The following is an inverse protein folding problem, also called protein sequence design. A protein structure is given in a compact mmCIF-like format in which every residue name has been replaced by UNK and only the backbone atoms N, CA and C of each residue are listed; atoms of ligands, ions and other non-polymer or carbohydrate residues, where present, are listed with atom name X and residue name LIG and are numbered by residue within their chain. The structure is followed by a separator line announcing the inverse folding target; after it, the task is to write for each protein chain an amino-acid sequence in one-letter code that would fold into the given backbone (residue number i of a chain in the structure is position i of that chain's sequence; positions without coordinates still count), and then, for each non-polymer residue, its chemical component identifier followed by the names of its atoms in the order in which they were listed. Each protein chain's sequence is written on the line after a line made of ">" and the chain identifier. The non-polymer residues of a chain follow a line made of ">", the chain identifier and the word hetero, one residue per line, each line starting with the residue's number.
data_IF_636375396678
#
_entry.id   IF_636375396678
#
_cell.length_a   1.000
_cell.length_b   1.000
_cell.length_c   1.000
_cell.angle_alpha   90.00
_cell.angle_beta   90.00
_cell.angle_gamma   90.00
#
_symmetry.space_group_name_H-M   'P 1'
#
loop_
_entity.id
_entity.type
_entity.pdbx_description
1 polymer ?
#
# COMPACT_ATOMS: atom_id res chain seq x y z
N UNK A 1 19.85 36.80 0.65
CA UNK A 1 18.86 36.12 1.12
C UNK A 1 18.34 35.40 -0.18
N UNK A 2 18.35 35.88 -1.64
CA UNK A 2 17.88 35.26 -2.61
C UNK A 2 18.77 33.72 -2.82
N UNK A 3 19.87 33.24 -2.68
CA UNK A 3 20.79 32.45 -2.39
C UNK A 3 20.30 31.06 -1.63
N UNK A 4 19.96 31.40 -0.67
CA UNK A 4 18.79 30.80 0.33
C UNK A 4 17.50 30.61 0.12
N UNK A 5 16.94 31.72 -0.69
CA UNK A 5 15.33 31.38 -0.91
C UNK A 5 15.80 30.36 -2.43
N UNK A 6 16.81 30.31 -3.09
CA UNK A 6 16.88 29.21 -4.78
C UNK A 6 17.28 27.58 -3.97
N UNK A 7 17.87 27.54 -2.89
CA UNK A 7 18.24 26.11 -2.08
C UNK A 7 16.83 25.62 -1.46
N UNK A 8 16.55 26.39 -0.46
CA UNK A 8 14.77 26.00 0.08
C UNK A 8 13.77 25.77 -1.27
N UNK A 9 13.44 26.05 -2.23
CA UNK A 9 12.96 25.69 -3.60
C UNK A 9 13.34 24.60 -4.27
N UNK A 10 14.54 24.39 -4.58
CA UNK A 10 15.36 22.87 -4.73
C UNK A 10 15.29 21.92 -3.49
N UNK A 11 15.29 22.35 -2.09
CA UNK A 11 14.78 21.14 -1.37
C UNK A 11 13.52 20.45 -1.52
N UNK A 12 12.49 21.48 -1.19
CA UNK A 12 10.68 21.45 -1.50
C UNK A 12 10.76 20.32 -2.65
N UNK A 13 11.41 20.91 -3.72
CA UNK A 13 10.91 20.28 -5.15
C UNK A 13 11.58 18.65 -5.01
N UNK A 14 12.45 18.70 -4.53
CA UNK A 14 13.53 17.34 -4.17
C UNK A 14 12.27 17.00 -3.50
N UNK A 15 12.08 16.87 -2.35
CA UNK A 15 11.00 16.66 -1.49
C UNK A 15 9.57 16.00 -1.84
N UNK A 16 8.84 16.49 -2.72
CA UNK A 16 7.83 16.33 -3.50
C UNK A 16 8.17 15.01 -4.20
N UNK A 17 9.02 15.21 -5.41
CA UNK A 17 9.52 13.95 -5.97
C UNK A 17 9.90 12.71 -4.99
N UNK A 18 10.79 12.45 -4.09
CA UNK A 18 10.63 11.77 -3.10
C UNK A 18 9.01 11.03 -2.52
N UNK A 19 8.52 12.17 -2.38
CA UNK A 19 7.21 11.57 -1.80
C UNK A 19 6.12 11.10 -3.15
N UNK A 20 5.92 11.00 -4.19
CA UNK A 20 6.18 10.87 -5.22
C UNK A 20 5.69 9.60 -6.02
N UNK A 21 7.28 9.49 -5.51
CA UNK A 21 7.75 8.09 -5.60
C UNK A 21 7.43 6.81 -4.23
N UNK A 22 7.44 7.20 -3.47
CA UNK A 22 6.72 6.43 -2.26
C UNK A 22 5.49 6.28 -2.47
N UNK A 23 4.92 6.90 -3.16
CA UNK A 23 3.34 6.67 -3.54
C UNK A 23 2.81 6.13 -4.84
N UNK A 24 3.83 6.26 -5.88
CA UNK A 24 4.14 5.54 -7.27
C UNK A 24 4.29 3.82 -7.05
N UNK A 25 4.90 3.16 -5.87
CA UNK A 25 4.51 1.95 -5.43
C UNK A 25 3.68 1.40 -4.52
N UNK A 26 2.61 1.98 -4.24
CA UNK A 26 1.06 1.55 -3.65
C UNK A 26 0.79 0.49 -4.85
N UNK A 27 0.61 -0.71 -4.33
CA UNK A 27 0.62 -2.02 -5.02
C UNK A 27 -1.37 -2.64 -4.63
N UNK A 28 -1.99 -2.40 -5.05
CA UNK A 28 -3.78 -3.37 -4.65
C UNK A 28 -3.51 -4.82 -5.50
N UNK A 29 -4.13 -5.46 -4.78
CA UNK A 29 -4.68 -7.14 -4.59
C UNK A 29 -5.74 -7.35 -4.31
N UNK A 30 -6.48 -8.37 -5.24
CA UNK A 30 -7.54 -9.06 -4.75
C UNK A 30 -7.25 -10.66 -4.58
N UNK A 31 -8.18 -10.98 -3.12
CA UNK A 31 -8.22 -12.58 -3.49
C UNK A 31 -9.36 -12.81 -2.89
N UNK A 32 -9.95 -14.00 -3.97
CA UNK A 32 -11.51 -14.61 -3.45
C UNK A 32 -11.11 -16.01 -3.33
N UNK A 33 -11.66 -16.52 -1.92
CA UNK A 33 -11.41 -17.79 -1.52
C UNK A 33 -12.59 -18.74 -0.48
N UNK A 34 -12.46 -19.81 -0.28
CA UNK A 34 -13.57 -20.58 0.80
C UNK A 34 -13.00 -21.03 1.71
N UNK A 35 -13.42 -20.70 2.77
CA UNK A 35 -12.56 -21.55 3.78
C UNK A 35 -13.34 -22.53 4.75
N UNK A 36 -12.92 -24.10 4.89
CA UNK A 36 -14.03 -24.46 5.00
C UNK A 36 -13.63 -25.00 6.86
N UNK A 37 -13.98 -24.64 7.47
CA UNK A 37 -13.78 -25.26 8.97
C UNK A 37 -14.84 -26.68 9.63
N UNK A 38 -13.99 -27.02 10.22
CA UNK A 38 -14.17 -28.75 10.51
C UNK A 38 -14.65 -28.64 12.10
N UNK A 39 -15.30 -28.65 12.65
CA UNK A 39 -15.39 -29.36 14.41
C UNK A 39 -16.82 -29.83 14.60
N UNK A 40 -17.45 -30.09 16.09
CA UNK A 40 -17.69 -30.94 16.73
C UNK A 40 -19.50 -30.17 16.11
N UNK A 41 -19.60 -29.47 15.84
CA UNK A 41 -20.85 -28.81 15.33
C UNK A 41 -20.94 -28.64 13.50
N UNK A 42 -20.48 -29.74 13.16
CA UNK A 42 -20.21 -29.91 11.67
C UNK A 42 -19.66 -28.86 10.93
N UNK A 43 -19.64 -28.94 9.29
CA UNK A 43 -18.66 -28.42 8.73
C UNK A 43 -19.08 -26.88 8.24
N UNK A 44 -17.96 -25.76 8.49
CA UNK A 44 -18.81 -24.58 8.21
C UNK A 44 -18.33 -23.99 7.26
N UNK A 45 -18.67 -23.33 5.80
CA UNK A 45 -18.44 -22.61 4.81
C UNK A 45 -18.45 -21.25 4.76
N UNK A 46 -17.44 -20.80 4.12
CA UNK A 46 -17.25 -19.07 4.71
C UNK A 46 -16.19 -18.45 3.70
N UNK A 47 -17.14 -18.66 2.20
CA UNK A 47 -16.49 -17.44 0.99
C UNK A 47 -16.15 -15.89 1.95
N UNK A 48 -15.01 -15.45 0.97
CA UNK A 48 -14.44 -14.23 1.34
C UNK A 48 -13.75 -13.80 0.25
N UNK A 49 -14.12 -12.66 0.22
CA UNK A 49 -13.66 -11.77 -1.16
C UNK A 49 -12.73 -10.13 -0.24
N UNK A 50 -11.00 -10.75 -0.60
CA UNK A 50 -10.83 -9.56 0.27
C UNK A 50 -10.28 -8.45 -0.74
N UNK A 51 -9.98 -6.90 -0.53
CA UNK A 51 -9.11 -6.22 -1.21
C UNK A 51 -7.75 -5.79 -0.16
N UNK A 52 -6.71 -5.78 -0.83
CA UNK A 52 -5.42 -5.14 0.18
C UNK A 52 -4.43 -4.28 -0.72
N UNK A 53 -4.83 -3.38 -0.14
CA UNK A 53 -3.50 -1.99 -0.49
C UNK A 53 -2.77 -2.08 0.17
N UNK A 54 -1.59 -2.17 -0.10
CA UNK A 54 0.14 -2.67 0.42
C UNK A 54 0.86 -1.01 -0.18
N UNK A 55 1.59 -0.69 1.06
CA UNK A 55 2.66 0.34 0.45
C UNK A 55 3.69 0.18 0.84
N UNK A 56 5.17 0.13 0.08
CA UNK A 56 6.27 -0.50 0.17
C UNK A 56 6.98 -1.92 0.13
N UNK A 57 8.10 -2.31 -0.49
CA UNK A 57 8.82 -3.30 -0.97
C UNK A 57 8.25 -4.48 -2.22
N UNK A 58 9.58 -4.60 -2.89
CA UNK A 58 9.33 -4.80 -4.15
C UNK A 58 9.81 -6.63 -3.28
N UNK A 59 8.61 -7.57 -3.30
CA UNK A 59 9.42 -9.13 -2.80
C UNK A 59 10.62 -9.39 -3.45
#
# INVERSE_FOLDING_TARGET
>A
MKKIKNILKIVIVCALFFALESCANARWGTNAGVNVEWGPHGPRVRPHVDFDVYNGGRL
#
